data_IF_252836894556
#
_entry.id   IF_252836894556
#
_cell.length_a   1.000
_cell.length_b   1.000
_cell.length_c   1.000
_cell.angle_alpha   90.00
_cell.angle_beta   90.00
_cell.angle_gamma   90.00
#
_symmetry.space_group_name_H-M   'P 1'
#
loop_
_entity.id
_entity.type
_entity.pdbx_description
1 polymer ?
#
# COMPACT_ATOMS: atom_id res chain seq x y z
N UNK A 1 12.03 44.02 -30.28
CA UNK A 1 12.95 43.28 -29.17
C UNK A 1 12.26 43.72 -27.66
N UNK A 2 11.41 42.81 -27.18
CA UNK A 2 11.06 43.07 -25.78
C UNK A 2 11.11 42.02 -25.12
N UNK A 3 11.86 41.86 -24.12
CA UNK A 3 12.00 41.09 -22.92
C UNK A 3 11.01 40.56 -21.91
N UNK A 4 10.93 39.55 -22.23
CA UNK A 4 10.34 38.51 -21.08
C UNK A 4 11.03 38.01 -19.73
N UNK A 5 10.20 38.94 -18.81
CA UNK A 5 10.74 38.42 -17.17
C UNK A 5 10.00 37.71 -16.85
N UNK A 6 10.54 35.91 -16.64
CA UNK A 6 9.89 34.92 -16.29
C UNK A 6 9.90 34.75 -14.43
N UNK A 7 8.64 34.81 -13.94
CA UNK A 7 8.26 35.13 -12.80
C UNK A 7 9.35 33.95 -11.45
N UNK A 8 9.67 34.61 -10.67
CA UNK A 8 10.29 34.19 -9.90
C UNK A 8 9.92 32.47 -9.18
N UNK A 9 10.95 31.81 -8.71
CA UNK A 9 10.23 30.49 -8.38
C UNK A 9 10.45 30.27 -6.73
N UNK A 10 9.42 29.67 -6.51
CA UNK A 10 9.58 29.03 -4.90
C UNK A 10 10.87 28.46 -4.29
N UNK A 11 11.26 29.21 -3.22
CA UNK A 11 12.80 28.01 -2.97
C UNK A 11 12.21 26.99 -2.29
N UNK A 12 13.09 25.90 -2.42
CA UNK A 12 13.33 24.95 -2.31
C UNK A 12 13.61 24.48 -0.91
N UNK A 13 12.60 23.04 -0.31
CA UNK A 13 12.73 22.84 1.32
C UNK A 13 14.44 23.50 1.91
N UNK A 14 15.12 22.82 0.77
CA UNK A 14 16.67 22.68 1.24
C UNK A 14 17.54 24.01 1.27
N UNK A 15 17.07 24.98 0.90
CA UNK A 15 17.15 27.06 0.49
C UNK A 15 17.25 27.27 1.97
N UNK A 16 15.80 26.78 2.41
CA UNK A 16 15.07 27.20 3.34
C UNK A 16 15.77 26.58 4.63
N UNK A 17 16.25 25.51 4.77
CA UNK A 17 17.38 24.95 5.92
C UNK A 17 18.35 25.34 5.84
N UNK A 18 19.15 26.38 5.14
CA UNK A 18 20.06 26.90 4.80
C UNK A 18 20.03 28.29 5.43
N UNK A 19 19.04 29.05 5.46
CA UNK A 19 18.61 30.00 6.10
C UNK A 19 18.54 30.12 7.46
N UNK A 20 17.76 28.70 7.61
CA UNK A 20 17.64 28.95 9.27
C UNK A 20 18.62 28.05 9.79
N UNK A 21 19.54 27.77 9.22
CA UNK A 21 21.21 27.27 10.01
C UNK A 21 22.04 28.63 10.13
N UNK A 22 22.22 29.23 8.66
CA UNK A 22 22.79 30.58 8.72
C UNK A 22 22.68 31.51 10.12
N UNK A 23 21.44 31.45 10.54
CA UNK A 23 21.46 32.94 11.56
C UNK A 23 21.18 32.10 13.21
N UNK A 24 21.88 30.80 13.62
CA UNK A 24 22.13 30.96 14.97
C UNK A 24 23.68 30.07 15.57
N UNK A 25 24.87 30.94 14.76
CA UNK A 25 26.10 30.32 15.36
C UNK A 25 26.41 32.01 16.32
N UNK A 26 25.54 31.62 17.39
CA UNK A 26 25.93 32.43 18.88
C UNK A 26 26.93 31.64 19.26
N UNK A 27 28.07 31.57 20.31
CA UNK A 27 28.79 31.08 21.13
C UNK A 27 28.47 29.88 22.00
N UNK A 28 28.41 29.06 21.14
CA UNK A 28 27.81 27.75 22.15
C UNK A 28 28.70 26.81 21.66
N UNK A 29 29.68 26.28 22.80
CA UNK A 29 30.16 24.94 22.75
C UNK A 29 30.20 24.03 21.52
N UNK A 30 30.47 23.63 20.97
CA UNK A 30 30.99 22.91 19.43
C UNK A 30 29.68 21.77 19.88
N UNK A 31 30.06 21.24 20.98
CA UNK A 31 29.74 19.82 21.40
C UNK A 31 27.90 20.12 21.62
N UNK A 32 27.83 21.42 22.09
CA UNK A 32 25.80 21.87 22.18
C UNK A 32 25.50 21.48 21.04
N UNK A 33 25.76 22.42 19.87
CA UNK A 33 25.34 22.70 18.48
C UNK A 33 25.35 20.81 17.82
N UNK A 34 26.56 20.38 18.39
CA UNK A 34 26.55 19.21 17.61
C UNK A 34 25.49 18.01 18.12
N UNK A 35 24.93 17.99 19.44
CA UNK A 35 23.45 17.30 20.04
C UNK A 35 22.51 17.84 19.82
N UNK A 36 22.16 19.39 19.04
CA UNK A 36 20.96 19.80 18.44
C UNK A 36 20.93 19.21 17.56
N UNK A 37 21.78 19.43 16.14
CA UNK A 37 22.13 18.58 15.27
C UNK A 37 21.80 16.53 15.29
N UNK A 38 22.15 16.20 15.83
CA UNK A 38 21.67 14.86 16.65
C UNK A 38 20.70 14.75 16.58
N UNK A 39 19.73 15.49 17.10
CA UNK A 39 18.95 15.35 18.08
C UNK A 39 17.82 15.35 16.97
N UNK A 40 17.76 16.74 15.91
CA UNK A 40 16.75 17.01 14.92
C UNK A 40 17.10 15.76 14.10
N UNK A 41 18.46 15.20 13.60
CA UNK A 41 18.10 13.95 12.88
C UNK A 41 17.42 12.70 13.05
N UNK A 42 17.71 12.67 14.38
CA UNK A 42 16.97 10.98 15.22
C UNK A 42 15.36 11.31 15.25
N UNK A 43 15.07 12.84 15.25
CA UNK A 43 13.67 12.78 15.59
C UNK A 43 13.36 13.18 13.79
N UNK A 44 14.46 13.68 13.23
CA UNK A 44 13.56 13.44 11.45
C UNK A 44 13.40 11.70 11.24
N UNK A 45 14.58 11.09 11.47
CA UNK A 45 14.58 9.55 11.32
C UNK A 45 13.19 8.83 11.83
N UNK A 46 13.22 9.37 12.82
CA UNK A 46 11.87 8.64 13.71
C UNK A 46 10.51 9.12 13.51
N UNK A 47 10.30 10.44 12.36
CA UNK A 47 9.19 10.91 11.74
C UNK A 47 8.91 10.75 10.75
N UNK A 48 9.79 10.46 9.72
CA UNK A 48 10.23 9.22 8.43
C UNK A 48 9.98 8.22 8.59
N UNK A 49 10.39 7.32 8.81
CA UNK A 49 10.22 5.83 9.46
C UNK A 49 8.77 5.55 9.90
N UNK A 50 7.90 6.74 10.75
CA UNK A 50 6.10 6.73 11.09
C UNK A 50 5.91 6.71 9.95
N UNK A 51 6.00 7.90 9.16
CA UNK A 51 5.40 7.61 7.56
C UNK A 51 5.48 6.63 6.58
N UNK A 52 6.71 5.46 6.90
CA UNK A 52 6.49 4.44 6.24
C UNK A 52 6.44 3.19 6.65
N UNK A 53 5.88 3.31 7.90
CA UNK A 53 5.20 2.54 8.47
C UNK A 53 3.48 2.65 8.39
N UNK A 54 2.81 4.06 8.24
CA UNK A 54 1.53 3.91 7.81
C UNK A 54 1.06 3.66 6.10
N UNK A 55 2.34 3.28 5.37
CA UNK A 55 2.31 3.46 4.15
C UNK A 55 1.55 1.55 3.90
N UNK A 56 1.91 0.84 5.24
CA UNK A 56 1.98 -0.46 5.27
C UNK A 56 0.90 -1.03 6.28
N UNK A 57 0.16 -0.11 7.35
CA UNK A 57 -0.34 -0.78 8.18
C UNK A 57 -1.32 -1.77 7.84
N UNK A 58 -0.88 -3.02 8.00
CA UNK A 58 -2.06 -4.04 7.70
C UNK A 58 -3.14 -4.40 8.19
N UNK A 59 -4.29 -3.22 8.23
CA UNK A 59 -5.30 -2.97 8.48
C UNK A 59 -6.38 -3.88 9.19
N UNK A 60 -5.67 -5.33 8.29
CA UNK A 60 -6.66 -6.40 8.81
C UNK A 60 -5.75 -7.36 9.50
N UNK A 61 -4.58 -7.12 10.11
CA UNK A 61 -4.03 -7.97 11.26
C UNK A 61 -3.93 -7.59 12.40
N UNK A 62 -5.05 -8.43 13.36
CA UNK A 62 -5.52 -8.22 14.62
C UNK A 62 -4.43 -8.31 15.32
N UNK A 63 -4.91 -7.89 16.87
CA UNK A 63 -3.75 -7.47 17.63
C UNK A 63 -3.32 -9.19 18.09
N UNK A 64 -3.82 -9.82 18.26
CA UNK A 64 -3.39 -11.10 18.91
C UNK A 64 -2.87 -12.03 18.14
N UNK A 65 -2.50 -11.52 16.22
CA UNK A 65 -2.07 -12.34 15.35
C UNK A 65 -0.48 -11.23 15.28
N UNK A 66 -0.39 -9.88 15.56
CA UNK A 66 0.50 -9.01 16.11
C UNK A 66 1.17 -9.86 17.15
N UNK A 67 0.54 -10.37 18.22
CA UNK A 67 1.29 -10.77 19.54
C UNK A 67 1.95 -11.87 19.41
N UNK A 68 1.60 -12.68 18.13
CA UNK A 68 1.99 -14.56 17.86
C UNK A 68 3.54 -14.02 16.83
N UNK A 69 3.52 -12.55 15.88
CA UNK A 69 4.48 -12.47 15.36
C UNK A 69 5.96 -11.74 16.41
N UNK A 70 5.39 -11.15 17.22
CA UNK A 70 6.26 -9.93 17.95
C UNK A 70 6.88 -11.54 19.23
N UNK A 71 5.66 -12.57 19.73
CA UNK A 71 6.65 -13.59 20.15
C UNK A 71 7.61 -14.48 19.76
N UNK A 72 7.11 -14.55 18.49
CA UNK A 72 8.18 -15.10 17.23
C UNK A 72 9.60 -15.08 16.73
N UNK A 73 9.33 -13.59 17.16
CA UNK A 73 11.06 -12.56 17.34
C UNK A 73 11.84 -12.43 18.69
N UNK A 74 11.20 -13.38 19.50
CA UNK A 74 11.55 -13.65 20.65
C UNK A 74 11.91 -14.81 20.74
N UNK A 75 11.92 -16.06 19.91
CA UNK A 75 12.85 -17.34 20.14
C UNK A 75 14.24 -17.11 20.21
N UNK A 76 14.55 -17.83 20.99
CA UNK A 76 16.51 -18.11 20.47
C UNK A 76 16.57 -18.54 19.75
N UNK A 77 17.81 -18.62 18.56
CA UNK A 77 18.29 -19.53 17.59
C UNK A 77 18.90 -20.83 18.38
N UNK A 78 18.38 -21.84 18.11
CA UNK A 78 18.61 -23.07 18.84
C UNK A 78 17.82 -24.20 18.01
N UNK A 79 18.15 -25.63 18.37
CA UNK A 79 17.04 -26.50 17.62
C UNK A 79 16.55 -26.81 19.17
N UNK A 80 17.02 -26.60 20.36
CA UNK A 80 16.21 -26.80 21.81
C UNK A 80 14.60 -26.06 21.55
N UNK A 81 14.44 -24.55 20.53
CA UNK A 81 13.67 -24.39 20.89
C UNK A 81 12.77 -24.29 19.39
N UNK A 82 12.99 -25.28 18.55
CA UNK A 82 12.26 -25.67 16.95
C UNK A 82 10.94 -25.85 17.45
N UNK A 83 10.38 -26.85 18.31
CA UNK A 83 9.06 -27.31 18.60
C UNK A 83 8.42 -26.00 19.19
N UNK A 84 8.94 -25.02 19.66
CA UNK A 84 7.84 -23.69 20.14
C UNK A 84 8.00 -23.27 19.27
N UNK A 85 8.83 -22.67 18.10
CA UNK A 85 8.78 -22.14 16.96
C UNK A 85 7.64 -22.57 15.84
N UNK A 86 7.76 -24.11 16.01
CA UNK A 86 7.06 -25.09 15.19
C UNK A 86 5.31 -24.63 15.62
N UNK A 87 5.13 -24.22 16.48
CA UNK A 87 3.65 -24.99 17.15
C UNK A 87 3.48 -23.26 17.07
N UNK A 88 4.14 -22.10 17.22
CA UNK A 88 4.17 -20.80 17.40
C UNK A 88 3.70 -20.63 15.77
N UNK A 89 4.54 -20.74 14.59
CA UNK A 89 4.22 -20.71 13.29
C UNK A 89 2.97 -21.43 12.62
N UNK A 90 2.37 -22.63 13.48
CA UNK A 90 0.85 -23.10 12.96
C UNK A 90 -0.15 -22.27 13.76
N UNK A 91 -0.16 -21.72 14.97
CA UNK A 91 -0.64 -20.23 15.30
C UNK A 91 -1.14 -19.55 14.67
N UNK A 92 0.25 -18.77 14.13
CA UNK A 92 0.24 -17.74 13.79
C UNK A 92 -0.36 -17.81 11.91
N UNK A 93 0.21 -19.12 11.30
CA UNK A 93 -0.46 -18.79 9.97
C UNK A 93 -2.18 -19.36 10.24
N UNK A 94 -2.45 -19.97 11.14
CA UNK A 94 -4.25 -20.29 11.48
C UNK A 94 -4.84 -18.48 12.01
N UNK A 95 -4.06 -18.01 12.81
CA UNK A 95 -4.39 -16.26 13.01
C UNK A 95 -4.56 -15.82 11.87
N UNK A 96 -3.46 -15.57 10.84
CA UNK A 96 -3.41 -14.54 9.78
C UNK A 96 -4.55 -15.17 9.01
N UNK A 97 -4.89 -16.56 8.66
CA UNK A 97 -5.99 -16.80 8.02
C UNK A 97 -7.04 -16.58 7.95
N UNK A 98 -7.49 -16.51 9.49
CA UNK A 98 -8.73 -15.99 9.87
C UNK A 98 -9.04 -14.33 9.79
N UNK A 99 -8.29 -13.85 10.07
CA UNK A 99 -8.03 -12.19 9.51
C UNK A 99 -8.40 -12.07 8.38
N UNK A 100 -7.73 -12.77 7.47
CA UNK A 100 -7.82 -12.41 6.36
C UNK A 100 -9.39 -12.34 5.73
N UNK A 101 -9.77 -13.88 5.96
CA UNK A 101 -11.08 -14.11 6.13
C UNK A 101 -12.19 -13.47 6.12
N UNK A 102 -11.89 -12.95 7.45
CA UNK A 102 -13.02 -11.70 7.91
C UNK A 102 -12.86 -10.55 7.16
N UNK A 103 -11.30 -9.99 7.01
CA UNK A 103 -11.34 -8.73 6.40
C UNK A 103 -12.22 -9.06 4.98
N UNK A 104 -12.55 -10.26 3.79
CA UNK A 104 -12.71 -10.46 2.90
C UNK A 104 -14.20 -10.40 3.40
N UNK A 105 -14.79 -10.93 3.77
CA UNK A 105 -15.81 -10.58 4.22
C UNK A 105 -16.76 -9.63 4.81
N UNK A 106 -16.17 -8.52 5.35
CA UNK A 106 -16.07 -7.37 5.58
C UNK A 106 -16.41 -6.45 4.23
N UNK A 107 -15.33 -6.68 3.39
CA UNK A 107 -15.21 -5.97 2.26
C UNK A 107 -16.06 -6.67 1.07
N UNK A 108 -16.79 -7.96 0.90
CA UNK A 108 -17.69 -7.87 0.24
C UNK A 108 -18.75 -7.55 0.10
N UNK A 109 -19.07 -7.62 1.81
CA UNK A 109 -20.18 -6.73 2.51
C UNK A 109 -20.80 -5.49 1.95
N UNK A 110 -19.13 -4.60 2.08
CA UNK A 110 -19.37 -2.99 1.66
C UNK A 110 -19.59 -3.22 0.52
N UNK A 111 -18.95 -4.23 -0.38
CA UNK A 111 -19.46 -3.97 -1.97
C UNK A 111 -20.88 -4.46 -2.23
N UNK A 112 -21.29 -5.51 -1.29
CA UNK A 112 -22.64 -5.67 -1.61
C UNK A 112 -23.60 -4.55 -1.37
N UNK A 113 -23.53 -3.96 0.00
CA UNK A 113 -23.73 -2.39 0.04
C UNK A 113 -24.28 -1.24 -0.84
N UNK A 114 -22.74 -1.15 -1.08
CA UNK A 114 -22.48 -0.62 -2.55
C UNK A 114 -23.37 -0.55 -4.15
N UNK A 115 -23.28 -1.99 -4.73
CA UNK A 115 -24.44 -2.65 -5.22
C UNK A 115 -25.58 -2.17 -5.09
N UNK A 116 -26.10 -2.35 -3.95
CA UNK A 116 -27.47 -2.38 -3.95
C UNK A 116 -28.10 -1.12 -4.17
N UNK A 117 -27.06 0.04 -3.89
CA UNK A 117 -27.94 1.16 -3.83
C UNK A 117 -27.11 1.90 -5.12
N UNK A 118 -26.97 1.38 -6.22
CA UNK A 118 -26.36 1.69 -7.67
C UNK A 118 -24.61 2.75 -7.19
N UNK A 119 -24.21 2.22 -6.20
CA UNK A 119 -23.09 3.26 -5.86
C UNK A 119 -22.15 2.75 -6.81
N UNK A 120 -21.90 3.00 -7.96
CA UNK A 120 -20.97 2.31 -9.06
C UNK A 120 -19.31 2.74 -8.44
N UNK A 121 -19.02 4.35 -8.10
CA UNK A 121 -18.08 4.81 -7.22
C UNK A 121 -17.43 3.98 -6.60
N UNK A 122 -18.50 4.15 -5.44
CA UNK A 122 -17.66 3.61 -4.60
C UNK A 122 -17.51 1.79 -4.67
N UNK A 123 -18.20 1.14 -5.39
CA UNK A 123 -17.85 -0.50 -5.75
C UNK A 123 -16.41 -0.59 -6.26
N UNK A 124 -16.70 0.78 -7.64
CA UNK A 124 -14.86 0.88 -8.32
C UNK A 124 -13.72 0.98 -7.03
N UNK A 125 -13.79 1.52 -6.06
CA UNK A 125 -12.82 1.94 -5.54
C UNK A 125 -12.59 0.83 -4.68
N UNK A 126 -13.31 0.39 -3.71
CA UNK A 126 -13.31 -0.98 -3.35
C UNK A 126 -12.83 -2.06 -3.70
N UNK A 127 -12.81 -2.35 -5.17
CA UNK A 127 -12.17 -3.40 -6.53
C UNK A 127 -11.05 -2.60 -6.62
N UNK A 128 -10.07 -1.42 -6.71
CA UNK A 128 -8.92 -1.22 -6.32
C UNK A 128 -8.73 -1.11 -5.04
N UNK A 129 -8.96 -0.63 -4.02
CA UNK A 129 -8.33 -0.84 -2.56
C UNK A 129 -7.93 -2.54 -2.11
N UNK A 130 -8.90 -3.55 -2.98
CA UNK A 130 -8.35 -4.67 -2.35
C UNK A 130 -7.53 -5.48 -3.22
N UNK A 131 -6.86 -4.53 -3.99
CA UNK A 131 -5.56 -5.14 -4.98
C UNK A 131 -5.63 -6.13 -5.61
N UNK A 132 -7.40 -6.74 -6.29
CA UNK A 132 -7.93 -7.83 -7.31
C UNK A 132 -7.67 -6.72 -8.25
N UNK A 133 -6.21 -6.86 -8.57
CA UNK A 133 -5.67 -6.91 -10.04
C UNK A 133 -5.96 -7.91 -10.66
N UNK A 134 -6.85 -7.56 -11.74
CA UNK A 134 -7.01 -8.57 -13.00
C UNK A 134 -6.48 -9.79 -12.85
N UNK A 135 -6.62 -10.82 -12.95
CA UNK A 135 -5.79 -11.91 -13.43
C UNK A 135 -5.97 -11.83 -14.57
N UNK A 136 -4.58 -11.20 -15.26
CA UNK A 136 -4.99 -11.20 -17.40
C UNK A 136 -6.35 -11.64 -17.62
N UNK A 137 -7.07 -10.86 -17.66
CA UNK A 137 -8.36 -11.45 -18.34
C UNK A 137 -7.79 -12.36 -19.28
N UNK A 138 -8.57 -13.70 -18.98
CA UNK A 138 -8.35 -14.97 -20.31
C UNK A 138 -8.79 -14.14 -21.60
N UNK A 139 -7.15 -14.24 -21.78
CA UNK A 139 -7.15 -13.44 -22.88
C UNK A 139 -7.51 -14.14 -24.46
N UNK A 140 -8.14 -15.61 -24.10
CA UNK A 140 -8.56 -16.65 -24.75
C UNK A 140 -9.87 -16.42 -25.29
N UNK A 141 -10.24 -15.20 -25.89
CA UNK A 141 -11.55 -14.85 -26.65
C UNK A 141 -12.22 -15.63 -27.78
N UNK A 142 -12.88 -16.71 -27.89
CA UNK A 142 -13.00 -17.21 -29.08
C UNK A 142 -14.44 -16.87 -30.09
N UNK A 143 -13.99 -17.05 -31.21
CA UNK A 143 -15.53 -16.82 -32.30
C UNK A 143 -16.36 -17.64 -31.51
N UNK A 144 -17.23 -17.27 -32.57
CA UNK A 144 -18.86 -18.08 -32.55
C UNK A 144 -18.57 -19.74 -32.91
N UNK A 145 -17.39 -20.12 -33.65
CA UNK A 145 -16.90 -20.99 -34.03
C UNK A 145 -15.87 -21.77 -33.13
N UNK A 146 -15.77 -21.11 -32.60
CA UNK A 146 -14.77 -21.66 -31.30
C UNK A 146 -13.05 -21.68 -31.41
N UNK A 147 -12.71 -20.60 -32.76
CA UNK A 147 -11.61 -20.35 -33.01
C UNK A 147 -10.48 -19.09 -32.42
N UNK A 148 -9.60 -19.70 -31.66
CA UNK A 148 -9.42 -18.45 -30.67
C UNK A 148 -8.74 -17.26 -31.70
N UNK A 149 -9.37 -16.09 -30.78
CA UNK A 149 -9.09 -14.46 -31.36
C UNK A 149 -7.75 -14.19 -30.87
N UNK A 150 -6.57 -14.02 -31.96
CA UNK A 150 -5.26 -13.82 -31.46
C UNK A 150 -4.84 -12.01 -31.65
N UNK A 151 -6.03 -11.48 -32.24
CA UNK A 151 -6.07 -9.71 -32.76
C UNK A 151 -6.94 -9.03 -31.53
N UNK A 152 -6.02 -7.98 -30.66
CA UNK A 152 -6.83 -7.52 -29.91
C UNK A 152 -7.69 -6.61 -30.32
N UNK A 153 -7.79 -6.09 -31.41
CA UNK A 153 -9.25 -5.09 -32.27
C UNK A 153 -10.37 -6.27 -32.30
N UNK A 154 -9.83 -7.87 -32.81
CA UNK A 154 -11.15 -8.15 -32.92
C UNK A 154 -11.34 -8.59 -31.44
N UNK A 155 -10.92 -8.93 -30.53
CA UNK A 155 -11.41 -9.06 -29.39
C UNK A 155 -11.78 -8.17 -28.66
N UNK A 156 -12.22 -6.96 -28.86
CA UNK A 156 -12.55 -6.21 -28.45
C UNK A 156 -13.99 -5.70 -29.53
N UNK A 157 -13.82 -6.45 -30.94
CA UNK A 157 -15.64 -6.46 -31.74
C UNK A 157 -16.43 -7.69 -31.13
N UNK A 158 -15.43 -8.59 -30.80
CA UNK A 158 -16.19 -10.14 -30.01
C UNK A 158 -16.80 -9.76 -29.02
N UNK A 159 -16.39 -9.28 -28.05
CA UNK A 159 -16.85 -8.15 -27.06
C UNK A 159 -17.80 -7.21 -27.22
N UNK A 160 -18.04 -6.87 -28.07
CA UNK A 160 -19.28 -5.72 -28.29
C UNK A 160 -20.18 -6.62 -28.70
N UNK A 161 -20.38 -7.32 -29.61
CA UNK A 161 -20.72 -8.26 -30.66
C UNK A 161 -21.41 -9.04 -29.05
N UNK A 162 -20.96 -9.46 -28.35
CA UNK A 162 -21.51 -10.62 -27.11
C UNK A 162 -22.19 -9.76 -25.91
N UNK A 163 -21.90 -8.38 -25.83
CA UNK A 163 -22.87 -7.70 -24.92
C UNK A 163 -23.85 -7.43 -25.47
N UNK A 164 -24.06 -6.51 -26.98
CA UNK A 164 -25.34 -6.54 -27.97
C UNK A 164 -26.18 -7.90 -27.82
N UNK A 165 -25.48 -8.94 -28.46
CA UNK A 165 -26.48 -10.45 -28.31
C UNK A 165 -27.43 -10.76 -26.96
N UNK A 166 -26.40 -10.39 -25.87
CA UNK A 166 -27.25 -10.33 -24.42
C UNK A 166 -28.38 -9.29 -23.33
N UNK A 167 -27.70 -8.44 -24.53
CA UNK A 167 -29.32 -6.94 -23.82
C UNK A 167 -30.27 -6.47 -25.33
N UNK A 168 -30.50 -7.29 -26.14
CA UNK A 168 -31.60 -7.22 -26.64
C UNK A 168 -32.40 -8.62 -26.69
#
# INVERSE_FOLDING_TARGET
>A
MSHLTLPHGFPSSAEQLEKQLGSHVSDAHPEAAWNDIRKAVEMAVISASKVNDKVREKYWISAASSALIDARKLIPSGSEHNEERSQLKRKLTRSLRNDCEQWWVEKAREMEKAAAIGNSRQLFRLVKETGIRNPTVSETISQKDGHIIHSQSRRLDRWAEHFRDQFN
#
